data_IF_547603472105
#
_entry.id   IF_547603472105
#
_cell.length_a   1.000
_cell.length_b   1.000
_cell.length_c   1.000
_cell.angle_alpha   90.00
_cell.angle_beta   90.00
_cell.angle_gamma   90.00
#
_symmetry.space_group_name_H-M   'P 1'
#
loop_
_entity.id
_entity.type
_entity.pdbx_description
1 polymer ?
#
# COMPACT_ATOMS: atom_id res chain seq x y z
N UNK A 1 8.92 -13.26 12.00
CA UNK A 1 8.68 -12.87 13.29
C UNK A 1 7.39 -12.63 13.84
N UNK A 2 6.68 -12.46 15.07
CA UNK A 2 5.50 -11.75 15.55
C UNK A 2 5.99 -11.29 17.09
N UNK A 3 5.79 -10.11 16.75
CA UNK A 3 6.58 -8.74 18.00
C UNK A 3 5.45 -7.67 18.09
N UNK A 4 5.31 -7.82 19.63
CA UNK A 4 4.08 -6.12 19.95
C UNK A 4 5.00 -4.99 20.61
N UNK A 5 6.23 -5.25 20.35
CA UNK A 5 7.30 -4.61 21.26
C UNK A 5 7.70 -3.08 20.76
N UNK A 6 8.36 -3.95 19.47
CA UNK A 6 9.03 -2.63 18.96
C UNK A 6 9.39 -3.35 16.85
N UNK A 7 8.11 -2.97 16.30
CA UNK A 7 7.95 -3.16 15.07
C UNK A 7 9.23 -2.60 14.10
N UNK A 8 10.03 -1.85 14.31
CA UNK A 8 10.82 -1.31 13.75
C UNK A 8 12.11 -2.28 13.66
N UNK A 9 13.06 -2.95 14.85
CA UNK A 9 13.59 -3.64 14.94
C UNK A 9 12.50 -5.25 14.44
N UNK A 10 11.70 -5.01 14.43
CA UNK A 10 11.60 -6.82 13.91
C UNK A 10 11.44 -6.79 12.54
N UNK A 11 10.91 -5.62 11.89
CA UNK A 11 11.18 -5.22 10.10
C UNK A 11 12.59 -5.09 9.85
N UNK A 12 13.65 -4.88 10.66
CA UNK A 12 15.24 -4.91 10.11
C UNK A 12 15.70 -5.95 10.35
N UNK A 13 15.39 -7.02 11.66
CA UNK A 13 15.55 -7.85 11.68
C UNK A 13 15.28 -9.06 10.71
N UNK A 14 14.11 -9.14 10.42
CA UNK A 14 13.78 -9.88 8.78
C UNK A 14 13.82 -9.41 7.86
N UNK A 15 14.47 -8.38 7.24
CA UNK A 15 15.00 -7.91 6.08
C UNK A 15 17.08 -8.35 6.21
N UNK A 16 17.54 -8.09 7.31
CA UNK A 16 18.82 -8.77 8.11
C UNK A 16 19.25 -10.47 7.56
N UNK A 17 18.18 -10.63 8.57
CA UNK A 17 18.30 -12.48 8.21
C UNK A 17 17.80 -12.92 6.71
N UNK A 18 17.46 -12.19 5.95
CA UNK A 18 16.71 -12.49 4.75
C UNK A 18 18.57 -12.64 3.97
N UNK A 19 18.81 -11.02 4.21
CA UNK A 19 19.92 -10.46 3.52
C UNK A 19 21.22 -11.20 3.37
N UNK A 20 21.54 -11.79 5.30
CA UNK A 20 22.41 -12.47 5.64
C UNK A 20 22.17 -14.45 4.99
N UNK A 21 21.28 -14.71 4.90
CA UNK A 21 20.67 -15.93 3.95
C UNK A 21 21.65 -15.53 2.63
N UNK A 22 21.31 -14.78 2.07
CA UNK A 22 21.51 -15.05 0.31
C UNK A 22 22.73 -14.26 0.46
N UNK A 23 23.53 -14.09 0.77
CA UNK A 23 25.16 -13.99 1.37
C UNK A 23 25.61 -13.04 0.40
N UNK A 24 26.77 -12.96 -0.48
CA UNK A 24 27.19 -12.03 -1.37
C UNK A 24 26.94 -11.97 -2.50
N UNK A 25 25.64 -12.42 -2.98
CA UNK A 25 25.31 -12.77 -4.29
C UNK A 25 25.21 -11.10 -4.80
N UNK A 26 25.42 -10.71 -5.87
CA UNK A 26 25.03 -9.43 -6.36
C UNK A 26 23.68 -8.82 -6.82
N UNK A 27 23.18 -8.54 -5.83
CA UNK A 27 21.29 -8.21 -5.72
C UNK A 27 20.95 -6.49 -5.88
N UNK A 28 20.32 -6.53 -6.52
CA UNK A 28 19.13 -5.24 -6.76
C UNK A 28 18.57 -4.99 -5.37
N UNK A 29 18.21 -4.49 -4.62
CA UNK A 29 17.06 -4.53 -3.62
C UNK A 29 16.38 -3.31 -3.16
N UNK A 30 14.91 -3.65 -3.65
CA UNK A 30 13.82 -2.32 -3.58
C UNK A 30 13.29 -2.90 -2.04
N UNK A 31 13.24 -1.77 -1.87
CA UNK A 31 11.80 -1.66 -0.43
C UNK A 31 10.69 -0.63 -0.21
N UNK A 32 9.83 -0.60 0.24
CA UNK A 32 8.38 0.35 -0.21
C UNK A 32 7.93 0.01 1.35
N UNK A 33 7.12 1.01 1.84
CA UNK A 33 6.25 0.65 2.79
C UNK A 33 4.88 1.70 2.14
N UNK A 34 3.65 0.66 2.34
CA UNK A 34 2.38 0.94 2.38
C UNK A 34 2.11 1.63 3.58
N UNK A 35 2.38 1.38 4.29
CA UNK A 35 1.90 2.43 5.69
C UNK A 35 1.86 4.07 5.41
N UNK A 36 2.67 4.00 4.66
CA UNK A 36 3.01 5.95 4.40
C UNK A 36 1.87 6.07 3.25
N UNK A 37 1.77 5.13 2.16
CA UNK A 37 0.65 5.52 1.52
C UNK A 37 -1.03 5.05 2.07
N UNK A 38 -1.20 4.46 3.28
CA UNK A 38 -2.22 4.71 3.84
C UNK A 38 -2.02 5.95 4.61
N UNK A 39 -0.75 5.77 5.39
CA UNK A 39 -1.38 7.60 6.08
C UNK A 39 -1.75 8.98 5.34
N UNK A 40 -1.27 8.67 3.78
CA UNK A 40 -1.68 9.94 2.94
C UNK A 40 -3.15 9.75 2.91
N UNK A 41 -3.45 8.59 2.66
CA UNK A 41 -5.30 8.18 2.28
C UNK A 41 -5.87 8.82 3.51
N UNK A 42 -5.73 8.62 4.41
CA UNK A 42 -6.15 8.52 6.01
C UNK A 42 -6.10 10.24 6.51
N UNK A 43 -5.07 10.91 5.97
CA UNK A 43 -4.83 12.20 5.86
C UNK A 43 -5.70 13.39 4.97
N UNK A 44 -6.60 12.41 3.97
CA UNK A 44 -7.73 13.14 3.25
C UNK A 44 -8.69 14.19 3.92
N UNK A 45 -8.53 15.67 3.19
CA UNK A 45 -9.84 15.78 4.09
C UNK A 45 -11.10 15.87 3.34
N UNK A 46 -11.65 14.36 3.68
CA UNK A 46 -12.66 13.77 2.96
C UNK A 46 -13.75 12.64 3.88
N UNK A 47 -14.48 11.94 3.35
CA UNK A 47 -15.65 11.54 4.17
C UNK A 47 -14.48 10.11 4.58
N UNK A 48 -15.39 9.33 5.39
CA UNK A 48 -14.85 7.65 5.96
C UNK A 48 -14.98 7.37 5.14
N UNK A 49 -16.05 7.08 3.93
CA UNK A 49 -16.09 6.16 2.95
C UNK A 49 -15.56 6.24 1.87
N UNK A 50 -14.99 7.38 1.36
CA UNK A 50 -14.12 7.52 0.42
C UNK A 50 -12.45 7.43 0.89
N UNK A 51 -12.37 7.43 1.85
CA UNK A 51 -11.16 7.31 2.32
C UNK A 51 -11.28 5.29 2.34
N UNK A 52 -11.90 4.82 2.59
CA UNK A 52 -12.15 3.13 2.64
C UNK A 52 -12.03 2.98 1.28
N UNK A 53 -12.81 3.39 0.23
CA UNK A 53 -12.74 2.89 -0.86
C UNK A 53 -11.72 3.31 -1.52
N UNK A 54 -10.79 4.46 -1.11
CA UNK A 54 -9.71 4.52 -1.61
C UNK A 54 -8.30 3.35 -1.18
N UNK A 55 -8.41 3.33 -0.05
CA UNK A 55 -7.69 2.49 0.50
C UNK A 55 -7.70 0.87 0.28
N UNK A 56 -9.07 0.76 -0.49
CA UNK A 56 -9.96 -0.85 -0.81
C UNK A 56 -8.70 -0.90 -2.16
N UNK A 57 -8.28 -0.09 -3.12
CA UNK A 57 -7.94 -0.03 -4.13
C UNK A 57 -6.09 0.34 -3.84
N UNK A 58 -5.76 0.61 -2.61
CA UNK A 58 -4.17 0.70 -2.83
C UNK A 58 -3.10 -0.14 -3.19
N UNK A 59 -3.94 -1.76 -3.56
CA UNK A 59 -3.39 -2.41 -4.50
C UNK A 59 -3.45 -3.03 -5.69
N UNK A 60 -4.45 -1.55 -6.50
CA UNK A 60 -4.95 -1.55 -8.11
C UNK A 60 -4.65 -0.28 -8.12
N UNK A 61 -2.96 0.19 -8.94
CA UNK A 61 -3.03 1.24 -9.25
C UNK A 61 -4.06 2.10 -10.43
N UNK A 62 -4.20 1.40 -11.35
CA UNK A 62 -5.62 2.13 -12.04
C UNK A 62 -6.95 2.48 -11.27
N UNK A 63 -7.26 1.63 -10.29
CA UNK A 63 -8.55 1.85 -10.10
C UNK A 63 -8.50 3.28 -8.29
N UNK A 64 -7.34 2.96 -8.24
CA UNK A 64 -6.80 4.06 -6.78
C UNK A 64 -6.82 5.90 -7.64
N UNK A 65 -6.08 5.49 -8.77
CA UNK A 65 -6.37 6.81 -9.48
C UNK A 65 -7.48 7.03 -9.99
N UNK A 66 -7.83 6.38 -10.40
CA UNK A 66 -9.59 6.61 -10.85
C UNK A 66 -10.57 6.94 -10.34
N UNK A 67 -10.29 5.90 -8.98
CA UNK A 67 -11.28 6.73 -7.98
C UNK A 67 -10.82 7.87 -7.28
N UNK A 68 -9.37 8.06 -7.03
CA UNK A 68 -9.05 9.64 -6.80
C UNK A 68 -9.35 10.70 -7.42
N UNK A 69 -9.33 10.19 -8.50
CA UNK A 69 -10.18 11.64 -9.74
C UNK A 69 -11.07 11.70 -9.63
N UNK A 70 -12.19 10.83 -9.28
CA UNK A 70 -13.60 10.65 -9.32
C UNK A 70 -14.01 11.42 -7.98
N UNK A 71 -13.34 11.66 -6.86
CA UNK A 71 -13.43 12.23 -5.62
C UNK A 71 -12.56 13.38 -5.68
N UNK A 72 -11.94 13.78 -6.77
CA UNK A 72 -11.84 15.09 -6.49
C UNK A 72 -12.13 15.96 -7.57
N UNK A 73 -12.50 15.21 -8.91
CA UNK A 73 -13.44 15.97 -10.10
C UNK A 73 -15.04 16.09 -9.40
N UNK A 74 -15.60 17.54 -9.47
CA UNK A 74 -17.46 17.69 -9.22
C UNK A 74 -17.98 17.12 -10.08
N UNK A 75 -17.12 16.22 -10.90
CA UNK A 75 -18.47 15.61 -12.21
C UNK A 75 -19.05 14.24 -12.12
N UNK A 76 -18.22 13.40 -10.90
CA UNK A 76 -18.85 11.66 -10.98
C UNK A 76 -19.29 11.58 -10.06
N UNK A 77 -20.79 11.80 -9.52
CA UNK A 77 -22.00 10.76 -9.60
C UNK A 77 -22.98 11.94 -9.91
N UNK A 78 -23.50 11.80 -11.28
CA UNK A 78 -24.89 12.14 -11.63
C UNK A 78 -25.74 11.46 -10.40
N UNK A 79 -25.98 11.93 -9.04
CA UNK A 79 -26.97 11.81 -8.61
C UNK A 79 -28.28 11.95 -8.71
N UNK A 80 -28.53 12.67 -9.90
CA UNK A 80 -29.75 13.04 -10.57
C UNK A 80 -30.54 11.89 -10.41
N UNK A 81 -30.19 10.79 -11.05
CA UNK A 81 -30.76 9.40 -11.52
C UNK A 81 -31.63 8.92 -10.05
N UNK A 82 -31.19 9.60 -9.42
CA UNK A 82 -31.69 9.26 -7.77
C UNK A 82 -32.40 10.01 -6.65
N UNK A 83 -32.14 11.60 -7.56
CA UNK A 83 -33.29 12.38 -6.77
C UNK A 83 -34.92 12.32 -7.04
N UNK A 84 -35.41 12.12 -5.79
CA UNK A 84 -36.55 12.12 -5.61
C UNK A 84 -36.58 10.51 -5.46
N UNK A 85 -35.47 10.02 -4.74
CA UNK A 85 -35.87 7.98 -4.72
C UNK A 85 -35.94 8.15 -3.46
N UNK A 86 -37.21 7.20 -3.33
CA UNK A 86 -38.40 6.82 -2.25
C UNK A 86 -38.68 5.28 -2.42
N UNK A 87 -37.99 4.88 -0.75
CA UNK A 87 -37.68 3.66 -1.07
C UNK A 87 -39.11 3.05 -1.34
N UNK A 88 -40.59 3.71 -0.79
CA UNK A 88 -41.75 2.87 -0.32
C UNK A 88 -42.54 3.23 -2.36
N UNK A 89 -41.81 4.00 -2.72
CA UNK A 89 -42.36 4.62 -4.11
C UNK A 89 -41.86 4.17 -5.42
N UNK A 90 -40.27 3.36 -5.08
CA UNK A 90 -39.31 3.26 -6.14
C UNK A 90 -39.26 2.11 -6.72
N UNK A 91 -39.12 0.96 -5.55
CA UNK A 91 -39.59 -0.41 -5.99
C UNK A 91 -40.74 -0.37 -6.24
N UNK A 92 -41.09 -1.33 -7.13
CA UNK A 92 -42.36 -1.61 -7.72
C UNK A 92 -42.92 -2.73 -7.01
N UNK A 93 -44.14 -2.66 -6.75
CA UNK A 93 -45.02 -3.66 -5.55
C UNK A 93 -44.70 -4.66 -6.24
N UNK A 94 -44.55 -5.21 -7.50
CA UNK A 94 -44.28 -6.44 -8.00
C UNK A 94 -42.95 -7.13 -8.81
N UNK A 95 -42.26 -6.06 -8.12
CA UNK A 95 -40.79 -6.34 -9.02
C UNK A 95 -40.25 -7.57 -8.56
N UNK A 96 -40.01 -8.24 -9.44
CA UNK A 96 -39.00 -9.31 -9.10
C UNK A 96 -37.32 -9.01 -8.60
N UNK A 97 -37.05 -9.46 -7.52
CA UNK A 97 -35.90 -9.39 -7.31
C UNK A 97 -34.86 -10.43 -7.56
N UNK A 98 -34.32 -9.82 -8.53
CA UNK A 98 -32.92 -9.91 -9.87
C UNK A 98 -31.84 -9.71 -8.99
N UNK A 99 -30.95 -10.77 -8.65
CA UNK A 99 -29.27 -10.65 -8.25
C UNK A 99 -29.35 -11.22 -6.53
N UNK A 100 -27.90 -10.90 -6.52
CA UNK A 100 -27.93 -11.35 -4.79
C UNK A 100 -27.76 -9.87 -3.84
N UNK A 101 -28.27 -8.63 -4.39
CA UNK A 101 -28.43 -7.73 -3.69
C UNK A 101 -30.05 -7.82 -3.15
N UNK A 102 -30.23 -7.22 -1.36
CA UNK A 102 -31.86 -7.19 -0.90
C UNK A 102 -31.64 -6.08 -0.92
N UNK A 103 -33.00 -5.69 -0.87
CA UNK A 103 -33.50 -4.07 -1.14
C UNK A 103 -33.25 -2.73 -0.17
N UNK A 104 -32.84 -3.51 0.97
CA UNK A 104 -31.87 -3.22 1.66
C UNK A 104 -30.49 -2.44 1.52
N UNK A 105 -30.04 -3.02 0.92
CA UNK A 105 -28.29 -3.29 0.57
C UNK A 105 -28.25 -1.85 -0.57
N UNK A 106 -29.54 -2.11 -1.82
CA UNK A 106 -29.63 -0.93 -2.78
C UNK A 106 -30.09 0.26 -1.97
N UNK A 107 -31.12 0.43 -1.38
CA UNK A 107 -31.46 1.48 -0.53
C UNK A 107 -29.78 2.14 0.02
N UNK A 108 -29.15 1.62 0.77
CA UNK A 108 -28.27 2.07 1.94
C UNK A 108 -26.84 2.55 0.76
N UNK A 109 -26.75 1.78 -0.33
CA UNK A 109 -25.77 2.06 -1.45
C UNK A 109 -26.49 3.22 -2.52
N UNK A 110 -27.75 3.65 -2.67
CA UNK A 110 -28.04 4.78 -2.89
C UNK A 110 -28.22 5.93 -2.05
N UNK A 111 -28.26 6.11 -0.50
CA UNK A 111 -28.14 7.02 0.27
C UNK A 111 -26.89 7.36 0.27
N UNK A 112 -25.75 6.15 -0.10
CA UNK A 112 -24.37 6.87 0.14
C UNK A 112 -23.64 7.16 -0.66
N UNK A 113 -24.55 6.53 -2.27
CA UNK A 113 -23.96 7.40 -3.47
C UNK A 113 -24.70 9.24 -3.23
N UNK A 114 -25.79 9.57 -2.71
CA UNK A 114 -26.31 10.39 -2.47
C UNK A 114 -25.53 11.44 -1.66
N UNK A 115 -25.16 10.84 -0.09
CA UNK A 115 -23.84 11.48 0.38
C UNK A 115 -22.88 11.68 0.18
N UNK A 116 -22.22 11.03 -0.52
CA UNK A 116 -21.14 11.16 -1.46
C UNK A 116 -20.96 12.29 -2.47
N UNK A 117 -22.01 12.54 -2.94
CA UNK A 117 -22.13 13.08 -3.71
C UNK A 117 -22.25 14.73 -3.63
N UNK A 118 -22.83 14.87 -2.15
CA UNK A 118 -22.85 16.44 -1.28
C UNK A 118 -21.72 16.58 -0.69
N UNK A 119 -20.42 15.87 -0.66
CA UNK A 119 -19.21 15.77 0.22
C UNK A 119 -18.65 16.38 -0.62
N UNK A 120 -17.78 18.00 -0.22
CA UNK A 120 -17.41 18.65 -1.30
C UNK A 120 -15.76 17.72 -1.63
N UNK A 121 -15.42 18.05 -3.02
CA UNK A 121 -14.11 18.02 -3.78
C UNK A 121 -12.90 17.26 -2.70
N UNK A 122 -12.47 16.05 -3.09
CA UNK A 122 -10.72 16.42 -2.32
C UNK A 122 -9.66 17.63 -3.37
N UNK A 123 -9.40 18.44 -2.62
CA UNK A 123 -8.51 19.46 -3.24
C UNK A 123 -7.63 19.06 -4.37
N UNK A 124 -7.80 19.77 -5.13
CA UNK A 124 -6.35 20.24 -5.89
C UNK A 124 -5.09 19.55 -5.29
N UNK A 125 -4.75 20.55 -4.51
CA UNK A 125 -3.54 20.60 -3.55
C UNK A 125 -3.43 18.78 -3.33
N UNK A 126 -4.20 18.88 -2.18
CA UNK A 126 -4.40 17.09 -1.80
C UNK A 126 -4.05 15.70 -2.44
N UNK A 127 -5.38 16.24 -3.89
CA UNK A 127 -4.36 15.26 -5.46
C UNK A 127 -3.19 15.20 -5.81
N UNK A 128 -2.67 16.19 -5.68
CA UNK A 128 -1.43 16.68 -6.37
C UNK A 128 -0.16 16.49 -5.23
N UNK A 129 -0.45 16.03 -3.74
CA UNK A 129 0.29 15.25 -2.73
C UNK A 129 0.75 14.06 -2.89
N UNK A 130 -0.68 13.48 -3.52
CA UNK A 130 -0.95 12.17 -3.34
C UNK A 130 0.11 11.97 -4.87
N UNK A 131 -0.36 12.51 -5.35
CA UNK A 131 0.46 12.07 -7.05
C UNK A 131 1.87 12.05 -6.90
N UNK A 132 2.59 13.36 -6.23
CA UNK A 132 4.02 13.36 -5.86
C UNK A 132 4.41 12.22 -5.04
N UNK A 133 3.67 11.71 -3.94
CA UNK A 133 3.90 11.02 -3.43
C UNK A 133 4.33 9.59 -3.97
N UNK A 134 3.17 9.21 -4.96
CA UNK A 134 3.54 7.80 -5.67
C UNK A 134 4.50 7.92 -6.74
N UNK A 135 4.92 9.02 -6.88
CA UNK A 135 6.31 8.95 -8.41
C UNK A 135 7.07 9.04 -6.75
N UNK A 136 7.26 9.18 -5.92
CA UNK A 136 8.77 8.79 -4.94
C UNK A 136 9.35 7.56 -5.27
N UNK A 137 10.29 7.32 -6.18
CA UNK A 137 10.86 6.80 -6.24
C UNK A 137 12.39 6.79 -6.58
N UNK A 138 13.39 6.31 -5.03
CA UNK A 138 15.13 7.06 -4.76
C UNK A 138 15.73 6.02 -4.39
N UNK A 139 16.89 6.16 -3.85
CA UNK A 139 17.94 5.62 -2.85
C UNK A 139 17.02 5.71 -1.27
N UNK A 140 17.19 5.08 -0.28
CA UNK A 140 16.18 5.30 0.99
C UNK A 140 16.93 6.84 1.44
N UNK A 141 18.16 7.45 1.31
CA UNK A 141 18.67 8.41 1.78
C UNK A 141 17.63 9.76 1.06
N UNK A 142 17.68 9.70 0.28
CA UNK A 142 17.05 10.73 -0.99
C UNK A 142 15.96 10.15 -1.19
N UNK A 143 15.15 9.26 -0.91
CA UNK A 143 13.57 9.19 -0.34
C UNK A 143 12.72 9.79 0.59
N UNK A 144 14.10 9.44 1.65
CA UNK A 144 13.33 9.92 2.75
C UNK A 144 13.43 12.16 2.55
N UNK A 145 13.75 12.39 2.31
CA UNK A 145 14.26 13.81 2.08
C UNK A 145 13.23 14.34 1.69
N UNK A 146 12.68 13.71 0.16
CA UNK A 146 11.65 13.56 -0.49
C UNK A 146 10.51 13.72 -0.14
N UNK A 147 9.92 12.90 0.59
CA UNK A 147 8.98 12.15 2.18
C UNK A 147 9.30 13.53 2.66
N UNK A 148 9.81 13.99 3.39
CA UNK A 148 9.62 14.63 4.31
C UNK A 148 9.42 16.17 3.72
N UNK A 149 9.85 16.80 2.72
CA UNK A 149 9.12 17.59 1.79
C UNK A 149 8.00 17.88 1.71
N UNK A 150 7.02 16.64 1.09
CA UNK A 150 5.38 16.65 1.49
C UNK A 150 4.91 17.24 3.16
N UNK A 151 5.83 17.11 4.19
CA UNK A 151 4.86 17.50 5.06
C UNK A 151 4.17 18.48 5.69
N UNK A 152 4.69 19.97 4.95
CA UNK A 152 3.71 20.76 5.01
C UNK A 152 2.38 20.93 4.58
N UNK A 153 2.58 20.22 3.59
CA UNK A 153 1.18 19.86 2.71
C UNK A 153 0.28 19.03 2.86
N UNK A 154 1.09 17.84 3.90
CA UNK A 154 0.02 16.63 4.42
C UNK A 154 0.60 16.01 5.55
N UNK A 155 0.44 16.75 6.93
CA UNK A 155 1.25 16.63 7.87
C UNK A 155 0.77 15.40 8.79
N UNK A 156 -0.13 14.71 8.48
CA UNK A 156 -0.53 13.14 8.17
C UNK A 156 0.45 12.02 8.08
N UNK A 157 1.50 12.39 6.82
CA UNK A 157 2.59 11.62 6.74
C UNK A 157 3.74 11.69 7.85
N UNK A 158 3.74 12.59 8.82
CA UNK A 158 4.77 12.41 9.93
C UNK A 158 4.79 11.38 10.92
N UNK A 159 4.24 10.86 11.20
CA UNK A 159 4.41 9.61 12.12
C UNK A 159 4.54 8.29 11.22
N UNK A 160 4.12 8.29 9.38
CA UNK A 160 4.62 7.30 8.84
C UNK A 160 6.20 7.07 8.62
N UNK A 161 6.72 8.99 7.90
CA UNK A 161 7.97 8.64 7.96
C UNK A 161 8.98 9.08 8.82
N UNK A 162 8.43 9.44 10.05
CA UNK A 162 9.10 9.26 11.85
C UNK A 162 9.61 7.64 11.95
N UNK A 163 8.81 6.64 11.22
CA UNK A 163 8.65 5.32 11.50
C UNK A 163 9.83 4.63 9.89
N UNK A 164 9.45 5.13 9.27
CA UNK A 164 10.47 4.77 8.06
C UNK A 164 11.74 5.36 8.31
N UNK A 165 12.11 6.53 8.64
CA UNK A 165 13.25 7.18 9.41
C UNK A 165 14.13 5.90 10.36
N UNK A 166 13.26 5.84 11.43
CA UNK A 166 13.66 4.44 12.44
C UNK A 166 14.19 3.42 11.67
N UNK A 167 13.45 3.28 10.68
CA UNK A 167 14.02 1.74 9.72
C UNK A 167 15.54 1.83 9.35
N UNK A 168 15.08 2.93 8.91
CA UNK A 168 17.02 3.55 8.10
C UNK A 168 17.85 3.34 9.37
N UNK A 169 17.77 4.02 10.51
CA UNK A 169 18.70 4.23 11.56
C UNK A 169 19.10 2.75 11.96
N UNK A 170 18.45 1.83 12.20
CA UNK A 170 18.13 0.19 12.29
C UNK A 170 19.21 0.08 11.55
N UNK A 171 18.91 -0.26 10.01
CA UNK A 171 19.37 -0.73 9.10
C UNK A 171 21.01 -0.40 8.91
N UNK A 172 21.65 1.22 9.11
CA UNK A 172 22.39 1.62 8.57
C UNK A 172 23.28 1.12 10.28
N UNK A 173 22.61 1.02 11.64
CA UNK A 173 23.08 0.40 12.99
C UNK A 173 23.69 -1.03 12.56
N UNK A 174 22.64 -1.69 11.88
CA UNK A 174 23.12 -2.86 11.34
C UNK A 174 24.08 -3.50 10.08
N UNK A 175 24.93 -2.07 9.42
CA UNK A 175 26.34 -2.24 8.94
C UNK A 175 25.40 -2.32 7.61
N UNK A 176 24.08 -2.21 7.02
CA UNK A 176 23.93 -2.22 5.64
C UNK A 176 23.85 -0.48 5.22
N UNK A 177 24.48 -1.03 3.79
CA UNK A 177 24.45 0.22 2.99
C UNK A 177 23.18 0.73 2.44
N UNK A 178 23.13 1.78 2.83
CA UNK A 178 21.84 2.48 2.61
C UNK A 178 21.72 2.99 1.00
N UNK A 179 23.18 3.82 0.46
CA UNK A 179 23.29 4.09 -0.55
C UNK A 179 22.94 3.51 -1.43
N UNK A 180 22.66 2.32 -1.54
CA UNK A 180 22.64 1.64 -2.80
C UNK A 180 21.14 0.57 -2.89
N UNK A 181 20.46 0.61 -1.88
CA UNK A 181 19.04 0.34 -1.36
C UNK A 181 17.85 1.35 -1.92
N UNK A 182 17.10 0.85 -2.98
CA UNK A 182 16.02 1.39 -3.51
C UNK A 182 15.09 1.44 -3.02
N UNK A 183 13.78 2.97 -2.43
CA UNK A 183 12.96 2.94 -1.94
C UNK A 183 11.65 3.81 -3.08
N UNK A 184 10.30 2.35 -3.52
CA UNK A 184 9.32 3.20 -4.36
C UNK A 184 8.74 3.16 -3.03
N UNK A 185 7.60 4.31 -2.89
CA UNK A 185 6.51 4.51 -2.74
C UNK A 185 5.25 3.03 -3.03
N UNK A 186 5.62 2.85 -4.50
CA UNK A 186 4.75 2.08 -5.25
C UNK A 186 5.20 0.24 -5.47
N UNK A 187 6.18 0.43 -4.34
CA UNK A 187 6.51 -1.04 -4.47
C UNK A 187 5.58 -1.89 -3.36
N UNK A 188 5.62 -2.90 -4.07
CA UNK A 188 4.49 -3.63 -2.74
C UNK A 188 3.12 -3.72 -3.78
N UNK A 189 2.22 -2.93 -4.25
CA UNK A 189 1.09 -2.53 -4.81
C UNK A 189 0.23 -3.19 -5.68
N UNK A 190 1.71 -4.36 -6.69
CA UNK A 190 0.70 -5.03 -7.66
C UNK A 190 1.45 -6.38 -7.84
N UNK A 191 2.48 -7.33 -6.68
CA UNK A 191 2.76 -7.82 -5.99
C UNK A 191 2.62 -8.54 -4.47
N UNK A 192 2.32 -7.74 -4.09
CA UNK A 192 2.22 -8.12 -2.34
C UNK A 192 0.92 -7.74 -1.67
N UNK A 193 -0.03 -8.23 -2.48
CA UNK A 193 -1.51 -7.52 -1.30
C UNK A 193 -1.79 -7.71 -0.26
N UNK A 194 -0.99 -8.54 0.67
CA UNK A 194 -1.40 -9.01 1.81
C UNK A 194 -0.14 -8.03 3.04
N UNK A 195 0.84 -7.07 2.29
CA UNK A 195 1.46 -5.94 3.04
C UNK A 195 1.15 -4.76 2.96
N UNK A 196 0.99 -4.21 4.26
CA UNK A 196 0.33 -3.60 4.82
C UNK A 196 1.59 -2.50 5.38
N UNK A 197 3.06 -2.49 5.65
CA UNK A 197 3.81 -1.76 5.71
C UNK A 197 5.18 -2.05 5.04
N UNK A 198 5.91 -2.36 6.13
CA UNK A 198 7.40 -2.34 5.39
C UNK A 198 7.77 -3.36 4.50
N UNK A 199 8.34 -3.35 3.02
CA UNK A 199 8.25 -4.16 2.27
C UNK A 199 9.57 -4.29 1.68
N UNK A 200 10.11 -5.33 1.07
CA UNK A 200 11.43 -5.76 0.72
C UNK A 200 11.48 -6.54 -0.28
N UNK A 201 12.34 -6.80 -1.23
CA UNK A 201 12.73 -7.30 -2.63
C UNK A 201 13.70 -7.51 -2.88
N UNK A 202 14.29 -8.68 -3.06
CA UNK A 202 15.89 -9.48 -3.33
C UNK A 202 16.03 -9.10 -4.93
N UNK A 203 16.80 -8.68 -6.14
CA UNK A 203 16.44 -9.19 -7.37
C UNK A 203 17.98 -9.31 -8.01
N UNK A 204 18.15 -10.12 -9.13
CA UNK A 204 19.21 -10.47 -9.71
C UNK A 204 19.87 -9.46 -10.34
N UNK A 205 21.38 -8.86 -10.09
CA UNK A 205 21.91 -7.72 -11.32
C UNK A 205 22.15 -8.64 -12.05
N UNK A 206 22.53 -9.70 -12.37
CA UNK A 206 23.02 -10.53 -13.09
C UNK A 206 22.01 -11.05 -14.45
N UNK A 207 20.58 -11.14 -14.02
CA UNK A 207 19.52 -11.62 -14.76
C UNK A 207 18.12 -10.66 -14.21
N UNK A 208 18.19 -9.91 -15.13
CA UNK A 208 16.79 -9.09 -14.76
C UNK A 208 15.75 -9.28 -15.02
N UNK A 209 15.78 -10.78 -15.57
CA UNK A 209 14.32 -11.22 -16.12
C UNK A 209 14.16 -12.11 -14.97
N UNK A 210 15.06 -12.75 -14.10
CA UNK A 210 14.34 -13.77 -12.85
C UNK A 210 13.06 -12.70 -12.28
N UNK A 211 12.26 -13.32 -11.37
CA UNK A 211 11.48 -12.79 -10.34
C UNK A 211 12.25 -12.51 -9.16
N UNK A 212 11.97 -11.91 -8.27
CA UNK A 212 13.35 -11.65 -6.85
C UNK A 212 13.42 -13.06 -6.16
N UNK A 213 14.91 -13.11 -6.24
CA UNK A 213 15.29 -13.88 -5.47
C UNK A 213 14.46 -14.19 -3.93
N UNK A 214 14.57 -13.19 -3.09
CA UNK A 214 13.63 -13.34 -2.04
C UNK A 214 12.51 -11.77 -1.77
N UNK A 215 11.42 -12.55 -0.90
CA UNK A 215 10.71 -11.05 -1.01
C UNK A 215 10.43 -11.49 0.71
N UNK A 216 9.58 -10.40 0.99
CA UNK A 216 9.32 -10.43 2.66
C UNK A 216 8.66 -8.68 2.70
N UNK A 217 7.62 -8.58 4.13
CA UNK A 217 7.61 -7.84 4.36
C UNK A 217 6.76 -7.49 5.34
N UNK A 218 5.34 -7.12 6.16
CA UNK A 218 4.86 -6.59 7.28
C UNK A 218 3.19 -6.56 6.55
N UNK A 219 2.80 -7.58 7.66
CA UNK A 219 1.07 -7.97 6.96
C UNK A 219 0.46 -7.92 8.44
N UNK A 220 0.52 -7.20 9.42
CA UNK A 220 -0.37 -6.84 10.67
C UNK A 220 -1.69 -7.25 10.07
N UNK A 221 -2.40 -6.46 9.31
CA UNK A 221 -3.87 -6.52 8.70
C UNK A 221 -4.18 -8.34 8.39
N UNK A 222 -3.28 -9.01 7.98
CA UNK A 222 -3.45 -10.42 7.71
C UNK A 222 -4.10 -10.94 8.77
N UNK A 223 -2.87 -10.89 9.89
CA UNK A 223 -2.72 -11.51 11.67
C UNK A 223 -3.81 -10.95 12.40
N UNK A 224 -4.55 -9.72 12.03
CA UNK A 224 -5.92 -9.14 12.98
C UNK A 224 -7.06 -9.98 11.94
N UNK A 225 -7.08 -10.48 10.74
CA UNK A 225 -8.13 -11.06 9.93
C UNK A 225 -8.25 -12.40 10.79
N UNK A 226 -7.64 -12.93 10.49
CA UNK A 226 -7.37 -14.39 10.90
C UNK A 226 -7.92 -14.60 12.06
N UNK A 227 -7.42 -13.73 12.72
CA UNK A 227 -7.12 -13.67 14.61
C UNK A 227 -8.57 -13.20 15.46
N UNK A 228 -9.87 -13.02 13.74
CA UNK A 228 -10.97 -12.67 14.44
C UNK A 228 -10.86 -11.06 15.13
N UNK A 229 -10.16 -10.11 14.47
CA UNK A 229 -9.91 -8.95 15.56
C UNK A 229 -8.86 -9.17 16.67
N UNK A 230 -8.54 -9.92 17.12
CA UNK A 230 -6.83 -10.13 17.58
C UNK A 230 -5.76 -9.91 17.07
N UNK A 231 -4.85 -9.33 16.96
CA UNK A 231 -3.91 -8.67 16.65
C UNK A 231 -2.54 -8.81 17.09
N UNK A 232 -1.40 -9.84 16.19
CA UNK A 232 0.14 -10.08 16.33
C UNK A 232 0.78 -9.43 15.46
N UNK A 233 1.59 -8.61 15.63
CA UNK A 233 2.09 -7.46 14.39
C UNK A 233 2.76 -8.60 13.43
N UNK A 234 3.32 -8.78 12.71
CA UNK A 234 3.90 -9.98 11.66
C UNK A 234 4.55 -9.37 10.66
N UNK A 235 5.68 -10.09 10.74
CA UNK A 235 7.24 -9.44 9.31
C UNK A 235 7.44 -11.03 8.79
N UNK A 236 8.02 -10.79 7.78
CA UNK A 236 8.04 -12.16 7.16
C UNK A 236 8.54 -12.21 5.86
N UNK A 237 9.70 -13.32 5.18
CA UNK A 237 9.22 -13.22 4.23
C UNK A 237 10.14 -14.72 3.35
N UNK A 238 10.25 -14.97 2.44
CA UNK A 238 10.26 -16.27 1.44
C UNK A 238 11.60 -15.68 0.67
N UNK A 239 12.68 -16.59 0.81
CA UNK A 239 13.62 -17.35 -0.33
C UNK A 239 13.40 -18.06 -1.25
N UNK A 240 13.88 -17.79 -2.77
CA UNK A 240 13.42 -18.74 -3.63
C UNK A 240 14.70 -19.69 -4.10
N UNK A 241 15.08 -20.64 -3.31
CA UNK A 241 16.46 -21.37 -3.61
C UNK A 241 16.73 -21.68 -5.42
N UNK A 242 16.02 -22.32 -6.11
CA UNK A 242 15.85 -22.65 -7.33
C UNK A 242 16.11 -20.64 -8.27
N UNK A 243 16.02 -19.89 -7.68
CA UNK A 243 16.29 -18.66 -8.36
C UNK A 243 17.75 -18.67 -8.01
N UNK A 244 18.54 -18.52 -6.71
CA UNK A 244 19.69 -18.11 -6.52
C UNK A 244 20.30 -19.32 -7.14
N UNK A 245 20.43 -20.47 -7.83
CA UNK A 245 20.90 -21.51 -8.97
C UNK A 245 20.89 -20.75 -9.89
N UNK A 246 19.34 -20.21 -10.64
CA UNK A 246 20.06 -19.44 -11.94
C UNK A 246 20.28 -18.54 -11.88
N UNK A 247 20.06 -17.71 -10.79
CA UNK A 247 20.89 -16.17 -11.05
C UNK A 247 22.44 -15.66 -10.81
N UNK A 248 23.27 -17.33 -10.50
CA UNK A 248 24.36 -17.85 -10.45
C UNK A 248 24.78 -18.15 -11.98
N UNK A 249 23.89 -18.38 -12.98
CA UNK A 249 24.72 -19.39 -13.83
C UNK A 249 24.67 -20.63 -13.46
N UNK A 250 24.13 -21.66 -14.76
CA UNK A 250 24.91 -22.97 -14.94
C UNK A 250 26.32 -22.77 -15.81
N UNK A 251 26.93 -22.77 -15.26
CA UNK A 251 28.22 -23.31 -15.90
C UNK A 251 27.69 -24.73 -16.58
N UNK A 252 27.23 -24.83 -17.78
CA UNK A 252 27.43 -25.96 -18.53
C UNK A 252 28.96 -26.68 -18.46
N UNK A 253 29.38 -27.29 -17.60
CA UNK A 253 29.96 -28.45 -17.77
C UNK A 253 30.15 -29.02 -18.99
N UNK A 254 30.55 -28.85 -19.94
CA UNK A 254 30.71 -29.70 -21.45
C UNK A 254 31.56 -31.03 -20.93
#
# INVERSE_FOLDING_TARGET
>A
MFDRADVVKSDTDAFCIIKKALGDLPLRIVTGDIGILMAAVSGLKTTDRRKKALLRHIWRPKRFITTLENFTNDLSFSTERFDGFDEETSFGKHAKEIGLRSKSEITKRIENLLLDGKAAPISTKERGVINSLLNIGDKCPQALIQLKALLPDMPALKSAIEKFERRLSALDKANVDLSVIDFEISYGRTSMEYYDGFVFGFYSENNINLPPIATGGRYDALTKHIGKGREIPAVGGVVRPDLILQSKGFEDND
#
